data_IF_846864971487
#
_entry.id   IF_846864971487
#
_cell.length_a   1.000
_cell.length_b   1.000
_cell.length_c   1.000
_cell.angle_alpha   90.00
_cell.angle_beta   90.00
_cell.angle_gamma   90.00
#
_symmetry.space_group_name_H-M   'P 1'
#
loop_
_entity.id
_entity.type
_entity.pdbx_description
1 polymer ?
#
# COMPACT_ATOMS: atom_id res chain seq x y z
N UNK A 1 55.02 -15.01 -50.69
CA UNK A 1 53.61 -14.36 -51.02
C UNK A 1 52.27 -15.06 -49.99
N UNK A 2 52.09 -14.65 -48.67
CA UNK A 2 51.04 -15.39 -47.93
C UNK A 2 49.99 -14.31 -47.77
N UNK A 3 48.88 -14.50 -48.41
CA UNK A 3 47.45 -13.93 -48.37
C UNK A 3 47.21 -13.62 -46.74
N UNK A 4 47.41 -12.93 -46.13
CA UNK A 4 46.93 -12.90 -44.52
C UNK A 4 45.39 -12.66 -44.28
N UNK A 5 44.09 -13.23 -44.52
CA UNK A 5 42.68 -12.82 -44.53
C UNK A 5 42.58 -12.41 -43.05
N UNK A 6 41.86 -11.19 -42.85
CA UNK A 6 41.45 -10.87 -41.24
C UNK A 6 40.34 -11.66 -41.36
N UNK A 7 39.55 -12.53 -40.38
CA UNK A 7 39.18 -12.95 -40.12
C UNK A 7 38.45 -12.22 -39.35
N UNK A 8 37.63 -10.62 -39.24
CA UNK A 8 36.32 -10.34 -38.62
C UNK A 8 35.11 -11.28 -38.33
N UNK A 9 35.43 -11.67 -36.86
CA UNK A 9 34.25 -12.45 -36.13
C UNK A 9 33.12 -11.57 -36.76
N UNK A 10 31.55 -11.56 -36.88
CA UNK A 10 30.49 -10.90 -36.47
C UNK A 10 30.67 -10.45 -35.24
N UNK A 11 30.44 -8.90 -35.40
CA UNK A 11 30.24 -7.85 -34.07
C UNK A 11 28.94 -8.07 -33.55
N UNK A 12 28.86 -8.72 -32.35
CA UNK A 12 27.63 -8.80 -31.40
C UNK A 12 26.88 -7.13 -31.00
N UNK A 13 25.98 -7.20 -32.16
CA UNK A 13 25.18 -5.77 -31.68
C UNK A 13 23.98 -6.54 -30.61
N UNK A 14 24.76 -6.30 -28.95
CA UNK A 14 23.48 -6.26 -28.24
C UNK A 14 22.34 -4.84 -28.27
N UNK A 15 21.55 -5.02 -28.90
CA UNK A 15 20.64 -3.97 -28.80
C UNK A 15 20.05 -3.53 -27.39
N UNK A 16 20.60 -2.20 -27.41
CA UNK A 16 20.20 -1.73 -25.68
C UNK A 16 18.49 -2.23 -25.04
N UNK A 17 17.93 -2.30 -24.24
CA UNK A 17 17.04 -2.91 -24.04
C UNK A 17 15.94 -1.91 -23.96
N UNK A 18 14.58 -2.46 -24.48
CA UNK A 18 13.51 -1.64 -25.21
C UNK A 18 12.89 -1.28 -23.84
N UNK A 19 13.13 0.30 -23.46
CA UNK A 19 12.56 0.81 -22.13
C UNK A 19 10.82 1.50 -22.80
N UNK A 20 10.48 0.92 -23.99
CA UNK A 20 9.15 1.61 -24.47
C UNK A 20 7.60 1.21 -24.17
N UNK A 21 8.12 0.57 -23.14
CA UNK A 21 7.04 0.13 -22.19
C UNK A 21 6.89 0.86 -20.62
N UNK A 22 8.04 1.87 -20.30
CA UNK A 22 8.59 2.91 -19.63
C UNK A 22 7.63 4.19 -19.76
N UNK A 23 7.60 4.21 -21.34
CA UNK A 23 7.11 5.66 -21.63
C UNK A 23 5.65 5.45 -22.67
N UNK A 24 5.28 4.18 -22.47
CA UNK A 24 3.59 4.30 -23.10
C UNK A 24 2.72 3.26 -22.13
N UNK A 25 1.53 3.80 -21.26
CA UNK A 25 1.22 2.22 -21.02
C UNK A 25 0.40 1.78 -21.86
N UNK A 26 -0.05 1.97 -22.79
CA UNK A 26 -1.10 1.54 -24.22
C UNK A 26 0.04 0.47 -24.66
N UNK A 27 1.39 0.22 -24.67
CA UNK A 27 2.23 -0.84 -24.49
C UNK A 27 2.47 -1.85 -23.13
N UNK A 28 1.62 -2.08 -22.58
CA UNK A 28 1.69 -2.75 -21.49
C UNK A 28 0.37 -4.04 -22.19
N UNK A 29 1.78 -4.69 -22.71
CA UNK A 29 0.34 -5.88 -23.41
C UNK A 29 -0.45 -6.32 -22.24
N UNK A 30 -1.51 -6.60 -21.99
CA UNK A 30 -2.18 -7.14 -20.58
C UNK A 30 -1.55 -8.42 -20.12
N UNK A 31 -1.21 -8.68 -19.03
CA UNK A 31 -0.97 -10.07 -18.46
C UNK A 31 -1.74 -10.68 -17.82
N UNK A 32 -1.13 -12.09 -19.02
CA UNK A 32 -2.58 -12.91 -18.69
C UNK A 32 -2.58 -14.29 -17.81
N UNK A 33 -1.61 -14.53 -17.89
CA UNK A 33 -0.54 -15.29 -17.48
C UNK A 33 -0.28 -15.04 -15.50
N UNK A 34 -1.02 -15.58 -14.51
CA UNK A 34 -1.20 -15.30 -12.96
C UNK A 34 0.64 -15.68 -13.09
N UNK A 35 1.61 -16.32 -13.33
CA UNK A 35 3.04 -15.98 -12.85
C UNK A 35 3.66 -15.25 -13.81
N UNK A 36 3.47 -14.73 -14.44
CA UNK A 36 3.87 -13.08 -15.10
C UNK A 36 3.09 -12.17 -14.33
N UNK A 37 1.74 -12.06 -13.99
CA UNK A 37 1.31 -11.05 -13.18
C UNK A 37 2.33 -11.02 -11.43
N UNK A 38 2.10 -12.39 -10.97
CA UNK A 38 3.02 -12.41 -9.57
C UNK A 38 4.17 -11.60 -9.95
N UNK A 39 5.00 -12.17 -10.84
CA UNK A 39 6.85 -11.42 -11.19
C UNK A 39 6.17 -9.94 -11.21
N UNK A 40 5.24 -9.67 -11.84
CA UNK A 40 5.83 -8.41 -12.46
C UNK A 40 5.04 -7.61 -11.07
N UNK A 41 4.41 -8.33 -10.29
CA UNK A 41 3.78 -7.38 -9.41
C UNK A 41 5.08 -7.49 -7.98
N UNK A 42 5.91 -8.32 -7.87
CA UNK A 42 7.09 -8.82 -7.25
C UNK A 42 7.95 -7.61 -7.37
N UNK A 43 8.13 -7.36 -8.92
CA UNK A 43 8.82 -6.31 -9.22
C UNK A 43 8.91 -4.79 -9.04
N UNK A 44 7.17 -4.58 -9.08
CA UNK A 44 7.31 -3.27 -8.94
C UNK A 44 6.75 -2.91 -7.68
N UNK A 45 6.72 -3.81 -6.55
CA UNK A 45 6.63 -3.57 -5.18
C UNK A 45 7.81 -3.31 -4.52
N UNK A 46 8.93 -3.82 -4.97
CA UNK A 46 10.53 -3.33 -5.03
C UNK A 46 11.08 -1.98 -5.18
N UNK A 47 10.23 -1.83 -6.63
CA UNK A 47 10.64 -0.42 -7.49
C UNK A 47 9.58 0.86 -6.31
N UNK A 48 8.54 0.26 -5.74
CA UNK A 48 7.36 1.51 -5.66
C UNK A 48 8.18 1.66 -4.11
N UNK A 49 8.34 0.76 -3.48
CA UNK A 49 9.29 0.89 -1.98
C UNK A 49 10.44 1.34 -2.22
N UNK A 50 11.23 0.74 -2.75
CA UNK A 50 12.50 1.58 -3.37
C UNK A 50 12.38 3.54 -3.71
N UNK A 51 11.24 3.56 -4.31
CA UNK A 51 11.05 4.90 -4.76
C UNK A 51 10.87 5.93 -3.87
N UNK A 52 10.34 5.27 -2.59
CA UNK A 52 8.88 5.96 -1.59
C UNK A 52 10.19 6.26 -0.41
N UNK A 53 11.25 4.76 -0.18
CA UNK A 53 12.32 5.21 0.89
C UNK A 53 13.75 6.25 0.23
N UNK A 54 13.38 6.54 -0.93
CA UNK A 54 14.08 7.57 -1.24
C UNK A 54 13.61 8.76 -0.62
N UNK A 55 12.29 9.32 -0.71
CA UNK A 55 11.65 10.08 -0.33
C UNK A 55 12.55 10.85 0.91
N UNK A 56 12.50 11.97 1.41
CA UNK A 56 13.40 12.45 2.53
C UNK A 56 12.56 12.19 4.09
N UNK A 57 13.01 12.04 4.92
CA UNK A 57 12.31 11.86 6.13
C UNK A 57 11.41 13.37 6.19
N UNK A 58 11.96 14.44 6.08
CA UNK A 58 11.22 15.76 6.74
C UNK A 58 9.91 15.55 5.37
N UNK A 59 10.35 15.25 4.31
CA UNK A 59 9.17 15.76 3.41
C UNK A 59 7.91 14.26 2.93
N UNK A 60 8.63 13.00 3.67
CA UNK A 60 7.58 11.93 4.42
C UNK A 60 6.52 12.77 5.22
N UNK A 61 7.20 13.32 6.26
CA UNK A 61 6.44 13.80 7.28
C UNK A 61 5.30 15.65 6.64
N UNK A 62 5.94 16.05 5.89
CA UNK A 62 4.89 16.97 5.36
C UNK A 62 3.81 16.36 4.29
N UNK A 63 4.54 15.08 3.80
CA UNK A 63 3.11 14.39 3.13
C UNK A 63 2.02 13.49 3.87
N UNK A 64 2.72 13.70 4.97
CA UNK A 64 1.60 12.60 5.98
C UNK A 64 0.84 13.26 7.08
N UNK A 65 1.51 14.88 7.13
CA UNK A 65 0.22 16.23 7.19
C UNK A 65 -0.89 16.37 6.44
N UNK A 66 -0.66 16.48 5.14
CA UNK A 66 -1.88 16.56 4.02
C UNK A 66 -2.71 15.52 4.07
N UNK A 67 -1.82 13.75 3.87
CA UNK A 67 -2.40 13.08 3.95
C UNK A 67 -3.74 12.90 4.79
N UNK A 68 -2.95 13.42 6.44
CA UNK A 68 -4.36 13.65 7.30
C UNK A 68 -5.20 14.54 7.28
N UNK A 69 -4.74 15.95 6.61
CA UNK A 69 -6.08 16.72 6.28
C UNK A 69 -6.78 16.41 5.36
N UNK A 70 -6.40 15.35 4.45
CA UNK A 70 -7.12 14.74 3.44
C UNK A 70 -8.27 13.71 3.89
N UNK A 71 -7.68 12.95 4.95
CA UNK A 71 -8.62 12.03 5.33
C UNK A 71 -9.75 12.41 6.54
N UNK A 72 -9.43 13.89 6.92
CA UNK A 72 -10.35 14.56 7.55
C UNK A 72 -11.72 15.28 6.90
N UNK A 73 -11.02 15.90 5.81
CA UNK A 73 -11.70 16.27 5.31
C UNK A 73 -12.94 15.30 4.19
N UNK A 74 -12.27 13.95 3.83
CA UNK A 74 -12.85 12.99 3.65
C UNK A 74 -14.01 12.18 4.76
N UNK A 75 -13.65 12.15 5.75
CA UNK A 75 -14.23 11.22 6.68
C UNK A 75 -15.11 11.79 7.34
N UNK A 76 -14.88 13.15 7.88
CA UNK A 76 -15.97 14.42 8.35
C UNK A 76 -15.92 14.00 9.77
N UNK A 77 -17.11 13.91 10.31
CA UNK A 77 -17.38 13.98 12.03
C UNK A 77 -16.95 11.85 12.23
N UNK A 78 -16.14 11.91 12.85
CA UNK A 78 -15.61 10.61 13.85
C UNK A 78 -16.04 10.28 14.80
N UNK A 79 -17.21 11.26 15.51
CA UNK A 79 -17.90 10.95 16.61
C UNK A 79 -18.05 9.04 17.06
N UNK A 80 -17.70 8.50 17.73
CA UNK A 80 -18.24 7.35 18.04
C UNK A 80 -17.94 6.16 17.04
N UNK A 81 -17.27 6.57 15.99
CA UNK A 81 -17.02 5.31 15.02
C UNK A 81 -15.27 4.71 15.55
N UNK A 82 -15.77 3.38 14.72
CA UNK A 82 -14.06 3.04 14.89
C UNK A 82 -13.34 2.89 13.59
N UNK A 83 -12.30 3.56 13.57
CA UNK A 83 -11.26 3.53 12.69
C UNK A 83 -10.22 2.62 12.86
N UNK A 84 -10.23 1.67 11.98
CA UNK A 84 -8.36 0.91 11.90
C UNK A 84 -7.54 1.43 11.14
N UNK A 85 -6.48 2.06 11.93
CA UNK A 85 -5.21 2.57 11.12
C UNK A 85 -4.28 1.50 10.98
N UNK A 86 -2.74 1.58 10.70
CA UNK A 86 -2.09 0.59 10.54
C UNK A 86 -0.49 1.54 11.52
N UNK A 87 0.50 1.03 11.56
CA UNK A 87 1.60 1.24 12.35
C UNK A 87 2.77 1.29 10.92
N UNK A 88 2.97 2.82 10.73
CA UNK A 88 3.82 2.96 9.82
C UNK A 88 5.11 1.78 9.66
N UNK A 89 5.12 1.25 8.46
CA UNK A 89 6.41 0.39 7.78
C UNK A 89 7.11 0.72 6.44
N UNK A 90 8.12 1.05 6.61
CA UNK A 90 9.06 1.06 5.48
C UNK A 90 8.49 2.67 4.73
N UNK A 91 8.74 3.29 5.28
CA UNK A 91 8.36 4.68 5.01
C UNK A 91 7.33 5.20 4.56
N UNK A 92 6.21 4.29 5.18
CA UNK A 92 4.39 4.42 4.76
C UNK A 92 3.96 6.31 5.62
N UNK A 93 2.95 6.61 5.24
CA UNK A 93 2.95 7.68 5.92
C UNK A 93 2.69 7.96 7.32
N UNK A 94 3.15 8.59 8.29
CA UNK A 94 3.03 8.43 9.72
C UNK A 94 1.47 8.92 10.03
N UNK A 95 0.76 8.15 10.36
CA UNK A 95 -0.56 8.85 10.75
C UNK A 95 -0.87 8.58 12.16
N UNK A 96 0.03 8.70 12.89
CA UNK A 96 0.02 8.62 14.34
C UNK A 96 -0.72 9.51 15.26
N UNK A 97 -0.01 10.69 14.57
CA UNK A 97 -0.80 11.61 15.15
C UNK A 97 -2.44 12.31 14.64
N UNK A 98 -2.84 12.01 13.65
CA UNK A 98 -4.40 11.58 12.88
C UNK A 98 -4.52 10.85 14.04
N UNK A 99 -4.19 9.58 14.38
CA UNK A 99 -5.11 8.52 15.07
C UNK A 99 -5.03 9.05 16.62
N UNK A 100 -4.36 9.88 17.30
CA UNK A 100 -4.47 10.74 18.62
C UNK A 100 -5.66 11.51 18.82
N UNK A 101 -5.88 12.24 17.30
CA UNK A 101 -6.93 13.80 17.10
C UNK A 101 -8.03 13.12 17.04
N UNK A 102 -8.23 11.70 16.70
CA UNK A 102 -9.42 10.46 15.74
C UNK A 102 -10.21 10.28 17.83
N UNK A 103 -9.31 10.24 18.70
CA UNK A 103 -9.71 9.63 19.93
C UNK A 103 -9.98 10.99 20.92
N UNK A 104 -8.77 11.85 20.86
CA UNK A 104 -9.60 13.38 21.39
C UNK A 104 -10.87 13.65 20.84
N UNK A 105 -11.50 13.78 19.54
CA UNK A 105 -12.48 13.76 19.26
C UNK A 105 -13.57 12.88 19.10
N UNK A 106 -13.81 12.21 20.21
CA UNK A 106 -14.75 10.92 20.81
C UNK A 106 -14.80 9.79 19.35
N UNK A 107 -14.39 9.84 18.54
CA UNK A 107 -14.02 8.50 17.96
C UNK A 107 -12.70 7.38 18.54
N UNK A 108 -13.02 5.98 18.29
CA UNK A 108 -12.11 4.96 18.55
C UNK A 108 -11.17 4.49 17.30
N UNK A 109 -9.88 4.36 18.30
CA UNK A 109 -9.07 3.45 17.30
C UNK A 109 -8.76 1.96 17.40
N UNK A 110 -8.32 1.40 16.23
CA UNK A 110 -7.74 -0.35 16.44
C UNK A 110 -6.77 -0.71 15.31
N UNK A 111 -5.63 -1.21 15.66
CA UNK A 111 -4.90 -1.66 14.89
C UNK A 111 -4.79 -3.04 14.62
N UNK A 112 -4.63 -3.17 13.14
CA UNK A 112 -4.49 -4.78 12.61
C UNK A 112 -3.20 -5.95 13.09
N UNK A 113 -3.81 -6.80 13.78
CA UNK A 113 -2.96 -7.82 13.97
C UNK A 113 -2.81 -9.15 13.35
N UNK A 114 -2.01 -9.62 12.76
CA UNK A 114 -1.65 -10.75 12.12
C UNK A 114 -1.62 -11.88 13.33
N UNK A 115 -2.72 -12.72 13.15
CA UNK A 115 -2.79 -14.12 14.12
C UNK A 115 -2.58 -15.46 13.44
N UNK A 116 -2.44 -15.25 12.02
CA UNK A 116 -2.07 -16.54 11.02
C UNK A 116 -1.94 -16.38 9.69
N UNK A 117 -0.54 -16.84 8.92
CA UNK A 117 -0.39 -16.07 7.87
C UNK A 117 -1.58 -17.37 7.13
N UNK A 118 -1.72 -16.30 5.79
CA UNK A 118 -2.91 -16.90 5.03
C UNK A 118 -4.87 -16.12 5.35
N UNK A 119 -4.69 -15.88 7.12
CA UNK A 119 -5.64 -16.20 7.63
C UNK A 119 -6.07 -14.32 7.59
N UNK A 120 -7.56 -13.98 7.32
CA UNK A 120 -8.09 -12.57 7.87
C UNK A 120 -7.00 -11.84 9.22
N UNK A 121 -7.12 -10.41 8.69
CA UNK A 121 -6.63 -9.59 10.29
C UNK A 121 -7.54 -9.36 11.41
N UNK A 122 -7.16 -9.38 12.34
CA UNK A 122 -7.77 -9.04 13.46
C UNK A 122 -8.02 -7.66 14.37
N UNK A 123 -8.64 -7.11 13.99
CA UNK A 123 -8.27 -5.69 14.67
C UNK A 123 -8.59 -5.77 15.79
N UNK A 124 -7.67 -4.88 16.54
CA UNK A 124 -7.86 -4.85 18.50
C UNK A 124 -7.75 -3.38 18.30
N UNK A 125 -8.82 -3.13 19.28
CA UNK A 125 -8.38 -1.78 20.20
C UNK A 125 -7.54 -1.25 20.51
N UNK A 126 -7.14 -0.10 20.74
CA UNK A 126 -5.70 0.77 20.52
C UNK A 126 -5.94 2.05 20.65
N UNK A 127 -5.41 2.80 21.84
CA UNK A 127 -5.71 3.92 21.93
C UNK A 127 -3.89 4.78 21.81
N UNK A 128 -3.46 5.33 21.65
CA UNK A 128 -2.27 6.19 22.17
C UNK A 128 -1.68 6.15 22.84
N UNK A 129 -0.69 5.17 23.88
CA UNK A 129 -0.34 5.17 25.22
C UNK A 129 -0.79 3.74 25.52
N UNK A 130 -1.33 3.00 24.88
CA UNK A 130 -1.65 1.91 25.39
C UNK A 130 -0.18 0.70 25.19
N UNK A 131 -0.06 -0.35 25.71
CA UNK A 131 1.15 -1.22 25.54
C UNK A 131 0.79 -2.00 24.34
N UNK A 132 2.25 -1.50 23.56
CA UNK A 132 2.69 -2.71 22.63
C UNK A 132 3.04 -3.61 22.73
N UNK A 133 3.16 -4.67 21.40
CA UNK A 133 4.06 -5.99 21.61
C UNK A 133 4.67 -5.76 19.92
N UNK A 134 5.25 -6.92 20.17
CA UNK A 134 6.39 -7.24 18.51
C UNK A 134 5.29 -7.68 18.25
N UNK A 135 4.57 -7.88 17.03
CA UNK A 135 4.19 -8.37 15.56
C UNK A 135 4.81 -8.99 14.94
N UNK A 136 4.22 -9.54 13.56
CA UNK A 136 4.80 -10.19 12.50
C UNK A 136 5.60 -8.58 12.08
N UNK A 137 7.02 -9.05 11.45
CA UNK A 137 8.01 -8.16 10.52
C UNK A 137 8.33 -6.91 11.81
N UNK A 138 8.47 -7.30 13.03
CA UNK A 138 8.41 -6.75 14.29
C UNK A 138 7.38 -5.20 14.01
N UNK A 139 6.36 -5.84 13.36
CA UNK A 139 5.33 -4.01 13.47
C UNK A 139 4.95 -4.33 14.50
N UNK A 140 4.67 -2.60 15.47
CA UNK A 140 4.05 -2.75 16.83
C UNK A 140 3.03 -3.28 16.92
N UNK A 141 2.37 -4.00 17.27
CA UNK A 141 0.77 -4.37 17.87
C UNK A 141 0.08 -4.64 18.70
N UNK A 142 -1.34 -4.00 19.17
CA UNK A 142 -1.52 -4.02 20.66
C UNK A 142 -1.40 -5.39 20.95
N UNK A 143 -0.85 -4.93 22.62
CA UNK A 143 -0.33 -6.34 23.51
C UNK A 143 -1.61 -7.09 24.14
N UNK A 144 -2.66 -5.89 24.35
CA UNK A 144 -4.10 -6.38 24.68
C UNK A 144 -5.21 -5.48 23.77
N UNK A 145 -6.32 -5.54 24.27
CA UNK A 145 -7.52 -5.38 23.84
C UNK A 145 -8.34 -6.22 23.05
N UNK A 146 -9.52 -5.79 23.03
CA UNK A 146 -10.72 -6.39 22.55
C UNK A 146 -11.00 -6.57 20.98
N UNK A 147 -10.89 -7.66 20.04
CA UNK A 147 -11.22 -7.46 18.81
C UNK A 147 -12.69 -7.12 18.78
N UNK A 148 -12.56 -6.14 17.37
CA UNK A 148 -13.48 -4.90 17.12
C UNK A 148 -13.68 -5.21 15.55
N UNK A 149 -14.73 -4.40 15.03
CA UNK A 149 -14.92 -4.37 13.80
C UNK A 149 -15.16 -3.10 13.36
N UNK A 150 -14.05 -2.83 12.47
CA UNK A 150 -14.09 -0.59 12.02
C UNK A 150 -14.97 -0.91 11.08
N UNK A 151 -15.90 0.39 11.53
CA UNK A 151 -16.55 1.21 10.57
C UNK A 151 -15.51 1.85 9.27
N UNK A 152 -14.67 2.50 9.82
CA UNK A 152 -14.04 2.60 8.97
C UNK A 152 -12.57 1.81 8.93
N UNK A 153 -11.72 1.67 7.54
CA UNK A 153 -10.63 0.74 7.64
C UNK A 153 -9.14 1.70 6.44
N UNK A 154 -8.19 2.14 7.11
CA UNK A 154 -7.29 2.78 6.28
C UNK A 154 -6.21 1.92 6.14
N UNK A 155 -6.14 1.70 4.98
CA UNK A 155 -5.17 0.72 4.48
C UNK A 155 -3.65 1.44 4.02
N UNK A 156 -2.83 0.86 4.12
CA UNK A 156 -1.59 1.48 3.54
C UNK A 156 -1.62 1.00 2.15
N UNK A 157 -1.21 1.38 0.88
CA UNK A 157 -0.59 0.98 -0.40
C UNK A 157 0.68 1.01 -0.85
N UNK A 158 1.12 0.09 -1.48
CA UNK A 158 2.64 0.09 -1.83
C UNK A 158 2.46 0.78 -3.62
N UNK A 159 1.00 0.16 -4.32
CA UNK A 159 0.88 0.75 -5.00
C UNK A 159 -0.67 1.29 -4.84
N UNK A 160 -1.17 1.74 -6.55
CA UNK A 160 -2.37 2.05 -6.70
C UNK A 160 -2.80 2.47 -8.26
N UNK A 161 -3.96 1.68 -8.50
CA UNK A 161 -4.31 1.85 -10.35
C UNK A 161 -5.59 2.59 -10.00
N UNK A 162 -6.05 3.34 -11.29
CA UNK A 162 -7.00 3.77 -11.45
C UNK A 162 -8.43 3.92 -11.16
N UNK A 163 -8.36 2.22 -10.98
CA UNK A 163 -10.05 1.40 -10.15
C UNK A 163 -10.42 1.65 -8.89
N UNK A 164 -8.58 1.89 -7.92
CA UNK A 164 -8.73 1.57 -7.01
C UNK A 164 -8.22 0.36 -5.89
N UNK A 165 -7.70 -0.53 -7.24
CA UNK A 165 -7.33 -1.84 -6.50
C UNK A 165 -5.59 -1.48 -5.90
N UNK A 166 -5.55 -1.85 -4.64
CA UNK A 166 -4.07 -1.63 -4.12
C UNK A 166 -2.87 -2.85 -4.31
N UNK A 167 -1.70 -2.25 -4.39
CA UNK A 167 -0.51 -3.53 -5.03
C UNK A 167 0.03 -3.34 -3.12
N UNK A 168 -0.59 -4.37 -2.45
CA UNK A 168 0.05 -4.26 -0.86
C UNK A 168 1.27 -5.34 -1.23
N UNK A 169 1.92 -5.85 0.18
CA UNK A 169 3.40 -6.52 0.36
C UNK A 169 3.02 -7.84 -0.14
N UNK A 170 1.80 -8.02 -0.57
CA UNK A 170 2.02 -9.64 -1.04
C UNK A 170 1.15 -10.79 -0.05
N UNK A 171 0.77 -10.30 0.63
CA UNK A 171 -0.21 -11.65 2.04
C UNK A 171 -1.56 -11.34 1.61
N UNK A 172 -2.16 -10.70 1.33
CA UNK A 172 -3.15 -10.72 0.73
C UNK A 172 -4.05 -10.73 2.16
N UNK A 173 -3.68 -10.19 2.96
CA UNK A 173 -4.44 -10.10 4.26
C UNK A 173 -5.34 -8.99 4.37
N UNK A 174 -5.37 -7.73 3.96
CA UNK A 174 -6.44 -6.84 3.73
C UNK A 174 -7.59 -7.55 2.77
N UNK A 175 -7.43 -7.68 1.51
CA UNK A 175 -8.30 -8.59 0.76
C UNK A 175 -9.20 -9.79 1.43
N UNK A 176 -8.37 -10.57 2.15
CA UNK A 176 -9.11 -11.50 2.58
C UNK A 176 -10.31 -11.33 4.00
N UNK A 177 -9.32 -10.22 4.66
CA UNK A 177 -10.07 -9.42 6.13
C UNK A 177 -11.52 -8.87 5.61
N UNK A 178 -10.91 -7.86 4.56
CA UNK A 178 -12.39 -6.70 4.14
C UNK A 178 -13.70 -8.60 3.48
N UNK A 179 -12.90 -9.70 2.46
CA UNK A 179 -14.09 -10.47 2.47
C UNK A 179 -14.78 -11.22 3.44
N UNK A 180 -13.87 -11.16 4.54
CA UNK A 180 -14.78 -11.85 5.64
C UNK A 180 -15.42 -11.06 6.91
N UNK A 181 -15.40 -9.60 6.08
CA UNK A 181 -16.56 -8.72 7.12
C UNK A 181 -17.85 -8.66 7.12
N UNK A 182 -18.64 -8.76 8.18
CA UNK A 182 -19.95 -8.80 8.08
C UNK A 182 -20.63 -8.28 7.40
N UNK A 183 -20.21 -6.53 7.15
CA UNK A 183 -20.36 -5.82 6.61
C UNK A 183 -19.46 -4.75 5.93
N UNK A 184 -19.57 -4.45 5.22
CA UNK A 184 -18.95 -3.08 4.21
C UNK A 184 -18.50 -2.24 4.69
N UNK A 185 -16.92 -2.48 5.49
CA UNK A 185 -17.06 -0.87 6.32
C UNK A 185 -16.47 0.17 5.34
N UNK A 186 -16.35 1.33 5.17
CA UNK A 186 -15.19 2.50 3.87
C UNK A 186 -13.89 2.25 4.14
N UNK A 187 -13.30 1.75 3.03
CA UNK A 187 -12.34 1.40 2.85
C UNK A 187 -11.48 2.36 2.51
N UNK A 188 -10.72 3.18 2.66
CA UNK A 188 -9.70 4.54 2.24
C UNK A 188 -8.04 3.68 2.18
N UNK A 189 -7.68 3.41 0.90
CA UNK A 189 -6.51 3.67 0.77
C UNK A 189 -5.57 4.71 0.92
N UNK A 190 -4.36 4.40 2.12
CA UNK A 190 -3.54 5.71 1.99
C UNK A 190 -2.00 5.73 1.20
N UNK A 191 -1.35 6.43 0.50
CA UNK A 191 0.00 6.48 0.07
C UNK A 191 0.31 7.48 -0.43
N UNK A 192 1.68 7.96 -1.15
CA UNK A 192 1.92 9.29 -1.39
C UNK A 192 1.91 8.59 -3.14
N UNK A 193 1.65 9.85 -3.84
CA UNK A 193 1.39 9.93 -5.07
C UNK A 193 2.44 9.31 -6.00
N UNK A 194 3.35 9.19 -5.84
CA UNK A 194 4.64 8.46 -6.28
C UNK A 194 4.24 7.31 -6.78
N UNK A 195 3.05 6.61 -5.85
CA UNK A 195 2.75 5.51 -5.63
C UNK A 195 1.55 5.11 -6.72
N UNK A 196 1.45 6.13 -7.49
CA UNK A 196 0.21 5.91 -8.55
C UNK A 196 0.70 5.07 -10.01
N UNK A 197 0.14 3.65 -10.11
CA UNK A 197 0.56 2.88 -11.43
C UNK A 197 -0.98 3.12 -12.58
N UNK A 198 -0.54 2.33 -13.72
CA UNK A 198 -1.07 2.07 -14.56
C UNK A 198 -1.95 1.30 -14.38
N UNK A 199 -1.75 0.10 -13.63
CA UNK A 199 -2.72 -1.57 -13.10
C UNK A 199 -2.16 -1.74 -12.56
N UNK A 200 -2.10 -2.99 -11.45
CA UNK A 200 -2.41 -3.85 -10.40
C UNK A 200 -2.28 -5.04 -11.46
N UNK A 201 -2.20 -5.30 -12.52
CA UNK A 201 -3.15 -6.62 -12.83
C UNK A 201 -4.58 -6.95 -11.94
N UNK A 202 -5.41 -6.71 -11.82
CA UNK A 202 -6.81 -6.94 -10.52
C UNK A 202 -6.97 -8.45 -10.86
N UNK A 203 -6.96 -9.24 -9.96
CA UNK A 203 -7.77 -10.62 -9.81
C UNK A 203 -9.04 -10.81 -9.40
N UNK A 204 -9.31 -11.72 -9.50
CA UNK A 204 -11.05 -11.78 -8.91
C UNK A 204 -10.68 -11.46 -6.94
N UNK A 205 -9.83 -12.24 -6.36
CA UNK A 205 -10.14 -11.95 -5.32
C UNK A 205 -9.24 -10.47 -4.45
N UNK A 206 -9.24 -9.79 -5.08
CA UNK A 206 -8.44 -8.67 -5.03
C UNK A 206 -9.58 -7.53 -5.03
N UNK A 207 -9.79 -6.77 -4.06
CA UNK A 207 -10.70 -5.59 -3.56
C UNK A 207 -10.69 -4.57 -3.72
N UNK A 208 -11.23 -3.93 -4.71
CA UNK A 208 -11.00 -1.94 -4.47
C UNK A 208 -11.38 -1.48 -3.50
N UNK A 209 -10.53 -0.44 -3.10
CA UNK A 209 -11.13 0.42 -2.18
C UNK A 209 -12.07 1.17 -2.39
N UNK A 210 -12.68 2.11 -1.35
CA UNK A 210 -13.63 2.93 -1.63
C UNK A 210 -13.17 4.19 -2.10
N UNK A 211 -12.46 4.50 -1.29
CA UNK A 211 -11.45 5.96 -1.86
C UNK A 211 -10.04 5.62 -1.56
N UNK A 212 -9.14 6.21 -2.16
CA UNK A 212 -7.93 7.21 -1.73
C UNK A 212 -7.46 8.24 -1.60
N UNK A 213 -6.78 8.38 -0.37
CA UNK A 213 -5.91 9.45 -0.31
C UNK A 213 -4.42 9.52 0.05
N UNK A 214 -3.98 10.38 -1.25
CA UNK A 214 -2.53 11.21 -0.86
C UNK A 214 -2.63 12.57 -0.69
N UNK A 215 -1.04 12.63 -0.65
CA UNK A 215 -0.68 14.22 -0.58
C UNK A 215 -1.14 15.50 -1.59
N UNK A 216 -1.42 14.86 -2.41
CA UNK A 216 -2.41 15.67 -4.01
C UNK A 216 -4.09 15.36 -3.75
N UNK A 217 -4.55 14.72 -2.27
CA UNK A 217 -5.66 14.76 -2.39
C UNK A 217 -6.31 16.45 -2.54
N UNK A 218 -7.54 16.68 -3.17
CA UNK A 218 -8.01 18.12 -2.91
C UNK A 218 -9.20 17.83 -2.13
N UNK A 219 -9.35 18.86 -1.05
CA UNK A 219 -10.75 19.00 -0.23
C UNK A 219 -11.50 19.82 -1.05
#
# INVERSE_FOLDING_TARGET
MADDRDEQGPAQYASPPCFMHELDPQFLAPLTDWTDVRRWRKAERERLIGARLAVSADARAAMSTRIAEGLDALVGDIGGRMVSLYWPFRGEPDLRSWMASINERGGRTALPVVIEKGQPLVFRAYRPGDRLEKGVWNIPIPAEGDPVLPDIVISPIVGIDPQNYRLGYGGGFFDRTLAAMPFRPLVIGVGYELQRIPTIYPQPHDIAMSEVVTEAFAS
#
